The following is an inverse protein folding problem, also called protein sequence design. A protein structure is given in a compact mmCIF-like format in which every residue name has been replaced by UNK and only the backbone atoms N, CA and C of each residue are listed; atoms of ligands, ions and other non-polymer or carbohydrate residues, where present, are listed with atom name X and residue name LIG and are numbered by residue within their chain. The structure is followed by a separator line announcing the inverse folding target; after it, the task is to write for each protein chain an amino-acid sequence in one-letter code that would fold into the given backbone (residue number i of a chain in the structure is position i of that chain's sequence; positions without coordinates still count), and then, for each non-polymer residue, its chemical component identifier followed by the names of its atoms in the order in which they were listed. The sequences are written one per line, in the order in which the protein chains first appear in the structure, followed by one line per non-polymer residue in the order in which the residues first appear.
data_IF_358257183504
#
_entry.id   IF_358257183504
#
_cell.length_a   1.000
_cell.length_b   1.000
_cell.length_c   1.000
_cell.angle_alpha   90.00
_cell.angle_beta   90.00
_cell.angle_gamma   90.00
#
_symmetry.space_group_name_H-M   'P 1'
#
loop_
_entity.id
_entity.type
_entity.pdbx_description
1 polymer ?
#
# COMPACT_ATOMS: atom_id res chain seq x y z
N UNK A 1 -16.29 -24.38 14.21
CA UNK A 1 -16.00 -23.17 14.27
C UNK A 1 -14.87 -22.97 12.81
N UNK A 2 -14.93 -22.49 12.16
CA UNK A 2 -13.63 -22.04 10.89
C UNK A 2 -13.09 -21.16 11.70
N UNK A 3 -11.43 -21.45 11.69
CA UNK A 3 -10.56 -21.14 12.25
C UNK A 3 -10.57 -20.07 11.14
N UNK A 4 -10.31 -18.55 11.89
CA UNK A 4 -10.48 -17.30 11.37
C UNK A 4 -8.84 -17.07 10.41
N UNK A 5 -8.96 -17.54 9.07
CA UNK A 5 -7.60 -17.82 8.29
C UNK A 5 -6.77 -16.78 8.06
N UNK A 6 -6.65 -15.74 8.59
CA UNK A 6 -5.98 -14.45 8.73
C UNK A 6 -4.84 -14.64 9.40
N UNK A 7 -3.69 -13.97 8.19
CA UNK A 7 -2.22 -14.56 8.46
C UNK A 7 -1.66 -13.08 8.85
N UNK A 8 -2.30 -11.68 8.74
CA UNK A 8 -1.93 -10.32 8.91
C UNK A 8 -2.81 -9.97 9.69
N UNK A 9 -2.91 -8.71 10.89
CA UNK A 9 -3.66 -8.74 11.65
C UNK A 9 -3.07 -7.24 11.89
N UNK A 10 -3.44 -5.92 11.32
CA UNK A 10 -3.48 -4.54 12.41
C UNK A 10 -4.77 -4.51 13.33
N UNK A 11 -4.21 -3.93 14.43
CA UNK A 11 -5.04 -3.60 15.65
C UNK A 11 -4.59 -2.20 16.28
N UNK A 12 -5.63 -1.54 15.94
CA UNK A 12 -5.65 0.39 16.12
C UNK A 12 -4.01 0.71 15.83
N UNK A 13 -3.56 0.34 14.88
CA UNK A 13 -2.00 0.83 14.87
C UNK A 13 -1.83 1.91 14.43
N UNK A 14 -1.02 2.97 15.19
CA UNK A 14 -0.95 4.44 15.26
C UNK A 14 0.68 4.23 14.76
N UNK A 15 1.18 4.86 13.76
CA UNK A 15 2.68 5.41 13.38
C UNK A 15 2.97 7.01 13.10
N UNK A 16 4.29 7.61 13.27
CA UNK A 16 4.75 8.40 12.61
C UNK A 16 5.87 8.40 12.41
N UNK A 17 6.67 9.38 11.24
CA UNK A 17 8.30 9.72 11.66
C UNK A 17 8.51 11.07 12.39
N UNK A 18 8.57 10.61 13.37
CA UNK A 18 9.35 12.01 14.67
C UNK A 18 7.85 12.61 15.12
N UNK A 19 8.05 13.38 15.56
CA UNK A 19 6.67 14.52 16.48
C UNK A 19 5.33 15.04 15.55
N UNK A 20 5.81 14.91 14.07
CA UNK A 20 5.07 16.05 13.22
C UNK A 20 4.17 15.21 12.03
N UNK A 21 4.87 13.60 11.45
CA UNK A 21 4.32 13.37 10.47
C UNK A 21 3.46 12.25 10.74
N UNK A 22 1.96 11.99 11.02
CA UNK A 22 1.17 10.91 11.04
C UNK A 22 1.42 10.01 9.60
N UNK A 23 1.33 8.94 9.69
CA UNK A 23 1.57 7.88 8.69
C UNK A 23 0.43 7.27 8.82
N UNK A 24 -0.11 6.40 10.39
CA UNK A 24 -1.03 6.10 10.40
C UNK A 24 -1.55 6.26 11.65
N UNK A 25 -3.26 6.36 11.84
CA UNK A 25 -3.71 6.61 12.95
C UNK A 25 -5.01 5.73 13.44
N UNK A 26 -4.85 4.86 14.48
CA UNK A 26 -5.75 3.71 14.73
C UNK A 26 -5.88 2.65 13.89
N UNK A 27 -5.11 2.92 12.80
CA UNK A 27 -5.52 1.76 11.83
C UNK A 27 -6.00 -0.02 12.14
N UNK A 28 -6.70 -0.41 11.92
CA UNK A 28 -7.56 -1.50 11.90
C UNK A 28 -7.68 -2.53 10.75
N UNK A 29 -6.97 -3.43 10.07
CA UNK A 29 -7.58 -4.28 9.21
C UNK A 29 -6.26 -5.75 9.38
N UNK A 30 -7.99 -6.67 8.81
CA UNK A 30 -7.38 -8.09 8.72
C UNK A 30 -6.80 -8.61 7.16
N UNK A 31 -5.88 -9.58 6.84
CA UNK A 31 -5.67 -10.28 5.24
C UNK A 31 -6.06 -11.44 5.64
N UNK A 32 -6.88 -12.29 5.05
CA UNK A 32 -6.78 -13.67 4.78
C UNK A 32 -5.89 -14.39 4.03
N UNK A 33 -5.49 -15.42 4.31
CA UNK A 33 -4.80 -16.14 3.62
C UNK A 33 -5.28 -16.83 2.19
N UNK A 34 -4.28 -16.68 1.05
CA UNK A 34 -4.28 -16.85 0.35
C UNK A 34 -4.85 -15.36 -0.46
N UNK A 35 -5.27 -14.22 0.28
CA UNK A 35 -5.69 -12.77 -0.15
C UNK A 35 -4.22 -12.44 -1.40
N UNK A 36 -4.75 -11.59 -2.60
CA UNK A 36 -3.66 -11.24 -3.01
C UNK A 36 -4.40 -9.70 -3.31
N UNK A 37 -3.96 -8.51 -2.72
CA UNK A 37 -4.18 -7.03 -2.16
C UNK A 37 -3.29 -6.34 -2.95
N UNK A 38 -3.97 -5.40 -3.24
CA UNK A 38 -3.36 -4.29 -3.77
C UNK A 38 -3.14 -3.19 -2.56
N UNK A 39 -1.71 -2.52 -2.07
CA UNK A 39 -1.90 -1.40 -1.46
C UNK A 39 -1.87 -0.19 -2.39
N UNK A 40 -2.95 0.60 -2.25
CA UNK A 40 -2.77 2.02 -2.62
C UNK A 40 -2.66 3.08 -1.79
N UNK A 41 -2.30 4.03 -2.28
CA UNK A 41 -2.41 5.98 -1.65
C UNK A 41 -1.40 6.58 -2.67
N UNK A 42 -1.47 7.59 -2.31
CA UNK A 42 -0.08 9.01 -3.12
C UNK A 42 1.17 8.34 -2.86
N UNK A 43 2.29 8.74 -3.37
CA UNK A 43 3.43 8.82 -3.01
C UNK A 43 4.04 9.91 -1.84
N UNK A 44 4.51 8.72 -1.14
CA UNK A 44 5.05 9.52 0.25
C UNK A 44 3.99 9.29 1.46
N UNK A 45 2.88 8.80 1.20
CA UNK A 45 1.89 8.36 2.27
C UNK A 45 2.32 7.05 2.85
N UNK A 46 3.33 6.67 3.22
CA UNK A 46 3.89 5.68 3.70
C UNK A 46 3.35 4.23 3.51
N UNK A 47 2.93 3.55 1.98
CA UNK A 47 3.15 2.67 1.65
C UNK A 47 4.16 1.95 2.15
N UNK A 48 5.53 2.10 1.90
CA UNK A 48 6.98 1.35 2.67
C UNK A 48 6.83 1.18 4.05
N UNK A 49 6.18 2.32 4.65
CA UNK A 49 6.33 2.19 6.11
C UNK A 49 5.29 1.05 6.27
N UNK A 50 4.36 0.57 5.57
CA UNK A 50 3.64 -0.31 6.42
C UNK A 50 4.10 -1.65 6.07
N UNK A 51 4.90 -1.54 4.75
CA UNK A 51 5.50 -2.66 4.81
C UNK A 51 6.59 -2.78 5.63
N UNK A 52 7.41 -2.57 6.55
CA UNK A 52 8.63 -2.10 7.10
C UNK A 52 7.66 -2.96 8.55
N UNK A 53 6.64 -2.20 8.69
CA UNK A 53 5.57 -2.76 10.38
C UNK A 53 5.54 -4.23 9.67
N UNK A 54 4.99 -4.44 8.76
CA UNK A 54 4.85 -5.55 8.56
C UNK A 54 6.19 -7.31 8.78
N UNK A 55 7.19 -6.11 8.26
CA UNK A 55 8.57 -6.97 8.72
C UNK A 55 9.16 -6.99 9.53
N UNK A 56 8.40 -6.14 10.74
CA UNK A 56 8.76 -5.90 11.94
C UNK A 56 10.12 -5.18 11.97
N UNK A 57 10.54 -4.06 11.16
CA UNK A 57 11.80 -3.31 11.17
C UNK A 57 11.47 -2.17 11.36
N UNK A 58 9.99 -1.91 11.20
CA UNK A 58 9.33 -0.71 11.97
C UNK A 58 8.11 -1.02 13.60
N UNK A 59 8.57 -0.47 14.32
CA UNK A 59 7.66 -0.56 15.87
C UNK A 59 6.82 0.39 15.88
N UNK A 60 5.62 0.08 16.01
CA UNK A 60 4.27 1.14 15.69
C UNK A 60 3.58 1.47 17.38
N UNK A 61 3.68 2.67 17.31
CA UNK A 61 3.14 3.64 18.41
C UNK A 61 2.48 3.04 19.34
N UNK A 62 1.59 3.03 18.93
CA UNK A 62 0.58 2.45 19.43
C UNK A 62 -0.32 1.26 18.84
N UNK A 63 -0.85 0.22 19.13
CA UNK A 63 -1.42 -0.90 18.49
C UNK A 63 -0.58 -2.07 18.37
N UNK A 64 -1.22 -3.22 17.62
CA UNK A 64 -0.23 -4.42 17.46
C UNK A 64 -0.27 -4.61 16.02
N UNK A 65 0.96 -4.79 15.61
CA UNK A 65 0.69 -5.80 14.09
C UNK A 65 1.08 -7.12 14.62
N UNK A 66 0.18 -7.87 13.95
CA UNK A 66 0.37 -9.40 13.86
C UNK A 66 0.47 -10.43 12.55
N UNK A 67 1.22 -11.44 12.32
CA UNK A 67 1.75 -12.28 11.17
C UNK A 67 0.83 -13.41 12.47
N UNK A 68 0.72 -14.95 11.58
CA UNK A 68 0.27 -15.88 11.84
C UNK A 68 1.39 -16.34 12.86
N UNK A 69 1.35 -17.07 14.14
CA UNK A 69 2.44 -17.57 14.21
C UNK A 69 3.72 -18.29 13.87
N UNK A 70 3.38 -18.93 13.26
CA UNK A 70 4.16 -19.52 12.13
C UNK A 70 4.31 -19.14 10.50
N UNK A 71 3.50 -17.99 10.14
CA UNK A 71 3.69 -16.97 9.25
C UNK A 71 5.02 -16.61 8.88
N UNK A 72 5.70 -17.10 7.50
CA UNK A 72 6.78 -16.24 6.92
C UNK A 72 6.28 -15.07 6.19
N UNK A 73 7.29 -14.04 6.64
CA UNK A 73 7.11 -12.80 5.47
C UNK A 73 8.62 -12.85 4.78
N UNK A 74 8.16 -12.58 2.96
CA UNK A 74 9.50 -11.55 2.56
C UNK A 74 8.76 -10.72 1.60
N UNK A 75 9.82 -9.83 1.23
CA UNK A 75 9.64 -8.75 -0.01
C UNK A 75 10.73 -8.95 -0.60
N UNK A 76 9.93 -8.66 -1.77
CA UNK A 76 10.42 -8.07 -3.26
C UNK A 76 11.62 -6.70 -3.17
N UNK A 77 12.57 -6.59 -2.68
CA UNK A 77 13.34 -5.77 -2.92
C UNK A 77 13.43 -4.64 -4.06
N UNK A 78 13.48 -3.49 -4.22
CA UNK A 78 13.79 -2.93 -5.41
C UNK A 78 15.67 -2.51 -6.03
N UNK A 79 16.11 -2.73 -5.04
CA UNK A 79 17.33 -2.33 -5.15
C UNK A 79 18.20 -3.39 -4.25
N UNK A 80 19.61 -4.19 -5.27
CA UNK A 80 20.39 -5.06 -4.42
C UNK A 80 20.79 -4.14 -3.27
N UNK A 81 21.43 -4.67 -1.74
CA UNK A 81 21.97 -3.67 -0.91
C UNK A 81 23.70 -3.68 -1.75
N UNK A 82 24.26 -2.68 -1.05
CA UNK A 82 25.94 -2.03 -1.94
C UNK A 82 26.70 -3.13 -1.31
N UNK A 83 26.40 -3.76 0.27
CA UNK A 83 27.08 -4.34 0.22
C UNK A 83 27.32 -6.45 -0.08
N UNK A 84 25.72 -6.34 -0.53
CA UNK A 84 26.00 -7.39 -1.19
C UNK A 84 26.34 -7.96 -2.65
N UNK A 85 26.19 -6.72 -3.22
CA UNK A 85 26.70 -6.48 -4.91
C UNK A 85 27.85 -7.40 -5.03
N UNK A 86 29.34 -7.81 -4.03
CA UNK A 86 30.14 -8.56 -3.85
C UNK A 86 29.73 -9.90 -4.18
N UNK A 87 28.48 -10.35 -3.30
CA UNK A 87 28.29 -11.79 -3.42
C UNK A 87 28.27 -12.68 -4.65
N UNK A 88 28.30 -13.84 -5.05
CA UNK A 88 27.92 -14.64 -5.93
C UNK A 88 26.34 -15.20 -5.66
N UNK A 89 25.80 -15.45 -6.61
CA UNK A 89 24.18 -15.95 -6.93
C UNK A 89 24.33 -17.05 -5.99
N UNK A 90 25.23 -18.16 -5.74
CA UNK A 90 24.73 -18.77 -4.37
C UNK A 90 25.42 -18.58 -3.51
N UNK A 91 25.61 -17.28 -3.40
CA UNK A 91 26.34 -16.52 -1.63
C UNK A 91 24.70 -16.06 -1.63
N UNK A 92 23.90 -15.14 -2.42
CA UNK A 92 23.26 -14.09 -2.15
C UNK A 92 21.99 -14.99 -2.10
N UNK A 93 21.47 -16.37 -2.59
CA UNK A 93 20.62 -17.13 -2.50
C UNK A 93 20.49 -17.79 -1.13
N UNK A 94 21.60 -18.03 -0.18
CA UNK A 94 21.97 -19.20 0.40
C UNK A 94 21.69 -18.36 1.42
N UNK A 95 21.76 -16.78 2.08
CA UNK A 95 21.51 -16.26 2.92
C UNK A 95 20.06 -15.74 3.64
N UNK A 96 19.11 -16.30 2.37
CA UNK A 96 17.96 -16.37 2.89
C UNK A 96 17.44 -17.84 3.90
N UNK A 97 18.44 -18.94 4.42
CA UNK A 97 18.21 -20.20 4.76
C UNK A 97 19.21 -20.11 5.96
N UNK A 98 18.31 -20.37 7.23
CA UNK A 98 19.36 -20.57 8.58
C UNK A 98 20.15 -21.74 8.63
N UNK A 99 19.76 -22.74 7.46
CA UNK A 99 20.51 -24.08 6.99
C UNK A 99 21.40 -24.08 5.76
N UNK A 100 22.21 -25.33 5.89
CA UNK A 100 22.44 -25.22 4.35
C UNK A 100 22.05 -26.04 3.62
N UNK A 101 21.33 -25.58 2.59
CA UNK A 101 20.27 -25.89 1.11
C UNK A 101 21.09 -26.92 0.74
N UNK A 102 21.19 -28.16 0.61
CA UNK A 102 21.93 -29.00 -0.10
C UNK A 102 21.53 -29.22 -1.47
N UNK A 103 20.21 -28.66 -1.72
CA UNK A 103 19.56 -28.64 -3.57
C UNK A 103 19.15 -27.40 -3.82
N UNK A 104 19.66 -26.21 -2.61
CA UNK A 104 19.67 -25.01 -3.35
C UNK A 104 20.16 -24.48 -4.97
N UNK A 105 21.09 -25.04 -5.69
CA UNK A 105 20.80 -24.88 -7.20
C UNK A 105 19.96 -25.36 -7.75
N UNK A 106 18.73 -26.33 -7.17
CA UNK A 106 17.53 -26.55 -7.79
C UNK A 106 16.59 -25.76 -7.58
N UNK A 107 15.91 -24.89 -6.25
CA UNK A 107 15.60 -24.45 -5.74
C UNK A 107 15.76 -22.92 -6.33
N UNK A 108 17.24 -22.38 -6.48
CA UNK A 108 17.82 -21.19 -7.62
C UNK A 108 16.95 -21.26 -9.00
N UNK A 109 17.16 -22.27 -9.65
CA UNK A 109 16.79 -22.63 -10.78
C UNK A 109 15.32 -22.60 -11.31
N UNK A 110 14.38 -23.33 -10.26
CA UNK A 110 12.60 -22.57 -9.76
C UNK A 110 12.19 -21.70 -10.09
N UNK A 111 13.02 -20.82 -8.88
CA UNK A 111 12.67 -19.75 -8.91
C UNK A 111 13.07 -18.83 -9.95
N UNK A 112 14.42 -19.01 -10.82
CA UNK A 112 14.38 -17.94 -11.30
C UNK A 112 13.42 -18.14 -12.66
N UNK A 113 13.37 -19.73 -12.64
CA UNK A 113 12.20 -19.55 -14.17
C UNK A 113 10.78 -19.24 -13.95
N UNK A 114 10.51 -18.92 -12.88
CA UNK A 114 9.23 -18.62 -12.11
C UNK A 114 9.23 -16.76 -12.84
N UNK A 115 10.32 -15.84 -12.72
CA UNK A 115 10.55 -14.29 -13.19
C UNK A 115 11.46 -14.49 -14.42
N UNK A 116 11.04 -15.72 -15.13
CA UNK A 116 11.74 -15.37 -16.80
C UNK A 116 13.12 -15.06 -16.80
N UNK A 117 14.26 -15.99 -16.01
CA UNK A 117 15.41 -15.67 -15.82
C UNK A 117 16.19 -17.37 -16.17
N UNK A 118 17.08 -16.98 -17.34
CA UNK A 118 18.08 -17.99 -17.34
C UNK A 118 18.81 -18.20 -16.47
N UNK A 119 19.47 -19.84 -16.00
CA UNK A 119 20.42 -20.14 -14.94
C UNK A 119 21.84 -19.46 -14.94
N UNK A 120 22.16 -18.83 -14.07
CA UNK A 120 23.46 -17.83 -14.47
C UNK A 120 24.24 -19.11 -13.62
N UNK A 121 25.31 -18.79 -14.08
CA UNK A 121 26.30 -19.15 -13.42
C UNK A 121 26.63 -19.57 -11.67
N UNK A 122 26.61 -20.13 -10.80
CA UNK A 122 26.49 -19.47 -9.40
C UNK A 122 27.49 -18.95 -8.97
N UNK A 123 28.89 -18.54 -9.12
CA UNK A 123 30.38 -18.06 -9.38
C UNK A 123 29.97 -16.93 -9.83
N UNK A 124 28.84 -16.41 -10.04
CA UNK A 124 28.93 -15.07 -11.17
C UNK A 124 28.34 -14.09 -9.97
N UNK A 125 29.12 -12.65 -10.01
CA UNK A 125 28.57 -11.96 -8.90
C UNK A 125 27.72 -10.86 -9.40
N UNK A 126 26.84 -10.52 -8.24
CA UNK A 126 25.21 -9.59 -8.46
C UNK A 126 25.52 -8.42 -9.29
N UNK A 127 26.87 -7.62 -9.16
CA UNK A 127 27.32 -6.67 -9.76
C UNK A 127 27.62 -6.57 -11.11
N UNK A 128 27.83 -8.11 -11.69
CA UNK A 128 27.80 -8.05 -13.22
C UNK A 128 26.54 -8.23 -14.01
N UNK A 129 25.62 -8.37 -13.38
CA UNK A 129 24.14 -8.43 -13.94
C UNK A 129 23.42 -7.11 -14.15
N UNK A 130 22.95 -7.21 -15.27
CA UNK A 130 21.90 -6.01 -15.96
C UNK A 130 20.85 -5.70 -14.71
N UNK A 131 20.49 -4.23 -14.66
CA UNK A 131 19.27 -3.79 -13.95
C UNK A 131 18.20 -4.78 -13.67
N UNK A 132 17.68 -4.82 -15.53
CA UNK A 132 16.56 -5.82 -15.08
C UNK A 132 17.21 -7.47 -14.79
N UNK A 133 18.36 -7.86 -14.81
CA UNK A 133 18.46 -9.25 -14.73
C UNK A 133 18.50 -9.19 -12.90
N UNK A 134 19.47 -7.81 -12.01
CA UNK A 134 18.94 -7.92 -11.03
C UNK A 134 18.02 -7.69 -10.31
N UNK A 135 17.02 -6.92 -11.39
CA UNK A 135 15.58 -6.83 -10.34
C UNK A 135 14.65 -8.17 -10.32
N UNK A 136 15.31 -9.28 -11.79
CA UNK A 136 14.62 -10.82 -11.43
C UNK A 136 14.73 -11.59 -10.24
N UNK A 137 16.48 -11.26 -9.87
CA UNK A 137 17.07 -11.99 -8.72
C UNK A 137 16.29 -11.45 -7.74
N UNK A 138 15.95 -10.27 -7.34
CA UNK A 138 15.92 -9.55 -6.18
C UNK A 138 14.11 -10.43 -6.15
N UNK A 139 13.16 -10.24 -6.69
CA UNK A 139 12.51 -10.94 -6.96
C UNK A 139 12.09 -12.47 -6.62
N UNK A 140 13.35 -12.89 -7.41
CA UNK A 140 13.33 -14.66 -6.85
C UNK A 140 13.91 -14.89 -5.28
N UNK A 141 14.93 -14.00 -5.15
CA UNK A 141 15.09 -14.14 -4.30
C UNK A 141 13.52 -13.72 -2.51
N UNK A 142 12.54 -13.04 -2.97
CA UNK A 142 11.76 -13.41 -2.05
C UNK A 142 10.98 -14.70 -2.30
N UNK A 143 11.02 -15.13 -3.53
CA UNK A 143 10.41 -16.41 -3.88
C UNK A 143 10.81 -17.90 -3.32
N UNK A 144 12.16 -18.13 -2.94
CA UNK A 144 13.20 -18.98 -2.80
C UNK A 144 12.67 -19.62 -1.44
N UNK A 145 11.92 -18.38 -0.46
CA UNK A 145 11.81 -18.46 1.08
C UNK A 145 10.86 -18.99 0.65
N UNK A 146 9.14 -19.26 -0.09
CA UNK A 146 8.34 -19.57 -0.11
C UNK A 146 7.47 -19.07 0.61
N UNK A 147 7.09 -17.63 1.44
CA UNK A 147 6.67 -16.98 2.39
C UNK A 147 5.31 -17.47 2.39
N UNK A 148 4.55 -16.78 3.26
CA UNK A 148 3.22 -17.26 3.72
C UNK A 148 2.56 -15.91 3.17
N UNK A 149 3.07 -14.63 3.25
CA UNK A 149 2.97 -13.37 2.92
C UNK A 149 4.28 -12.87 1.79
N UNK A 150 3.83 -12.79 0.50
CA UNK A 150 5.03 -11.95 -0.36
C UNK A 150 4.68 -10.56 -0.30
N UNK A 151 5.48 -9.56 -0.13
CA UNK A 151 5.45 -8.59 -0.22
C UNK A 151 6.02 -8.01 -1.33
N UNK A 152 5.55 -7.37 -2.80
CA UNK A 152 5.77 -6.45 -4.07
C UNK A 152 5.88 -5.44 -3.66
N UNK A 153 7.21 -4.27 -3.68
CA UNK A 153 7.39 -2.91 -3.85
C UNK A 153 8.03 -2.63 -5.15
N UNK A 154 6.64 -2.29 -6.10
CA UNK A 154 7.09 -2.02 -7.63
C UNK A 154 7.62 -3.15 -8.29
N UNK A 155 6.96 -4.33 -8.39
CA UNK A 155 7.78 -5.40 -8.72
C UNK A 155 8.20 -5.37 -10.39
N UNK A 156 6.98 -4.47 -10.50
CA UNK A 156 7.11 -4.14 -12.80
C UNK A 156 8.50 -3.27 -12.87
N UNK A 157 9.04 -2.44 -12.28
CA UNK A 157 9.65 -1.74 -12.55
C UNK A 157 11.08 -2.68 -13.00
N UNK A 158 11.91 -1.76 -14.06
CA UNK A 158 12.95 -2.13 -14.56
C UNK A 158 12.73 -3.86 -15.39
N UNK A 159 11.54 -4.68 -15.29
CA UNK A 159 10.93 -5.59 -16.53
C UNK A 159 10.09 -5.16 -17.77
N UNK A 160 11.44 -5.93 -18.44
CA UNK A 160 10.42 -6.30 -19.72
C UNK A 160 8.85 -6.59 -20.44
N UNK A 161 8.26 -6.60 -20.87
CA UNK A 161 6.54 -6.83 -21.10
C UNK A 161 6.81 -8.47 -21.03
N UNK A 162 7.56 -9.28 -21.70
CA UNK A 162 7.61 -10.42 -21.17
C UNK A 162 7.82 -10.84 -19.70
N UNK A 163 8.84 -10.17 -18.86
CA UNK A 163 9.13 -10.41 -17.60
C UNK A 163 8.04 -10.08 -17.10
N UNK A 164 7.04 -8.86 -16.97
CA UNK A 164 5.40 -8.75 -16.47
C UNK A 164 4.79 -9.75 -16.63
N UNK A 165 4.34 -10.53 -18.06
CA UNK A 165 3.80 -11.68 -18.36
C UNK A 165 4.30 -12.54 -17.48
N UNK A 166 5.33 -13.51 -17.00
CA UNK A 166 5.78 -14.32 -16.87
C UNK A 166 5.37 -13.76 -15.42
N UNK A 167 6.09 -13.03 -14.59
CA UNK A 167 5.58 -12.77 -12.75
C UNK A 167 4.00 -12.48 -12.99
N UNK A 168 3.24 -12.18 -13.65
CA UNK A 168 1.81 -12.49 -13.59
C UNK A 168 0.94 -13.05 -13.27
N UNK A 169 1.66 -14.51 -14.80
CA UNK A 169 1.25 -15.97 -14.27
C UNK A 169 1.27 -16.53 -13.16
N UNK A 170 2.90 -16.30 -12.67
CA UNK A 170 3.69 -16.68 -11.19
C UNK A 170 2.22 -15.90 -10.29
N UNK A 171 2.03 -15.14 -10.05
CA UNK A 171 1.22 -14.34 -9.34
C UNK A 171 0.11 -15.05 -9.20
N UNK A 172 -0.87 -15.20 -10.40
CA UNK A 172 -2.48 -15.71 -10.38
C UNK A 172 -2.33 -17.38 -10.27
N UNK A 173 -0.82 -18.27 -10.48
CA UNK A 173 -1.14 -19.37 -9.45
C UNK A 173 -0.32 -20.05 -8.23
N UNK A 174 0.27 -18.74 -7.70
CA UNK A 174 0.65 -18.38 -6.20
C UNK A 174 -0.45 -18.58 -5.19
N UNK A 175 -0.58 -20.12 -4.21
CA UNK A 175 -1.68 -20.17 -3.59
C UNK A 175 -1.47 -19.41 -2.16
N UNK A 176 -0.61 -19.01 -2.03
CA UNK A 176 -0.23 -18.00 -0.71
C UNK A 176 -0.81 -16.53 -0.39
N UNK A 177 -0.70 -15.71 0.23
CA UNK A 177 -0.98 -14.43 -0.13
C UNK A 177 0.05 -13.11 -0.09
N UNK A 178 -0.71 -12.18 -0.93
CA UNK A 178 0.17 -11.28 -1.05
C UNK A 178 -0.28 -10.25 -1.27
N UNK A 179 0.86 -8.81 -1.02
CA UNK A 179 0.62 -7.31 -0.91
C UNK A 179 1.44 -7.04 -1.89
N UNK A 180 0.71 -6.15 -2.70
CA UNK A 180 1.89 -5.63 -3.88
C UNK A 180 0.95 -3.67 -4.07
N UNK A 181 2.55 -3.29 -4.14
CA UNK A 181 2.40 -2.27 -4.23
C UNK A 181 3.16 -1.71 -5.82
N UNK A 182 2.22 -1.08 -6.95
CA UNK A 182 2.93 -0.93 -8.16
C UNK A 182 1.85 0.24 -8.99
N UNK A 183 2.05 0.90 -9.86
CA UNK A 183 1.42 1.76 -10.49
C UNK A 183 1.24 1.30 -11.94
N UNK A 184 1.35 -0.02 -12.18
CA UNK A 184 0.94 -0.51 -13.33
C UNK A 184 -0.52 -1.57 -13.30
N UNK A 185 -1.70 -0.84 -13.75
CA UNK A 185 -2.94 -1.28 -13.73
C UNK A 185 -3.15 -2.66 -14.03
N UNK A 186 -2.89 -2.71 -15.43
CA UNK A 186 -3.23 -3.79 -16.23
C UNK A 186 -2.15 -4.75 -15.05
N UNK A 187 -1.28 -4.62 -15.13
CA UNK A 187 -0.93 -6.07 -13.94
C UNK A 187 -1.66 -6.22 -12.64
N UNK A 188 -1.72 -5.33 -12.27
CA UNK A 188 -2.54 -5.05 -10.77
C UNK A 188 -4.07 -5.89 -11.20
N UNK A 189 -5.06 -5.66 -11.58
CA UNK A 189 -5.96 -6.04 -12.05
C UNK A 189 -6.06 -7.98 -12.36
N UNK A 190 -4.72 -8.43 -13.29
CA UNK A 190 -4.98 -9.17 -13.46
C UNK A 190 -5.00 -10.62 -12.58
N UNK A 191 -4.57 -9.97 -11.51
CA UNK A 191 -4.74 -11.31 -10.22
C UNK A 191 -4.84 -10.74 -8.90
N UNK A 192 -5.31 -9.08 -8.68
CA UNK A 192 -5.68 -8.77 -6.95
C UNK A 192 -7.35 -9.19 -7.07
N UNK A 193 -7.70 -9.42 -6.44
CA UNK A 193 -8.94 -9.26 -6.07
C UNK A 193 -9.65 -8.56 -4.79
N UNK A 194 -8.61 -7.45 -4.78
CA UNK A 194 -8.94 -6.09 -3.40
C UNK A 194 -7.91 -5.66 -3.47
N UNK A 195 -8.63 -4.12 -3.03
CA UNK A 195 -7.28 -3.00 -2.66
C UNK A 195 -7.70 -2.51 -0.89
N UNK A 196 -6.15 -2.15 -0.13
CA UNK A 196 -6.06 -0.91 1.01
C UNK A 196 -5.58 -0.38 0.61
N UNK A 197 -6.56 0.83 0.64
CA UNK A 197 -6.49 2.20 0.11
C UNK A 197 -6.03 2.99 1.51
N UNK A 198 -4.74 3.55 1.37
CA UNK A 198 -4.00 4.16 2.28
C UNK A 198 -4.51 5.66 1.96
N UNK A 199 -5.36 6.24 2.68
CA UNK A 199 -5.91 7.80 2.99
C UNK A 199 -4.89 8.60 3.72
N UNK A 200 -4.11 9.89 2.68
CA UNK A 200 -3.48 10.77 3.19
C UNK A 200 -3.88 11.59 4.02
N UNK A 201 -5.14 12.21 4.17
CA UNK A 201 -6.08 12.86 5.00
C UNK A 201 -6.82 12.58 6.24
N UNK A 202 -6.69 11.10 6.44
CA UNK A 202 -7.38 10.87 7.37
C UNK A 202 -6.00 9.73 7.86
N UNK A 203 -5.04 9.55 7.49
CA UNK A 203 -4.00 8.24 8.32
C UNK A 203 -4.71 7.43 8.26
N UNK A 204 -5.60 6.36 7.72
CA UNK A 204 -6.40 5.24 7.98
C UNK A 204 -6.54 4.62 6.17
N UNK A 205 -6.61 3.39 6.70
CA UNK A 205 -6.38 2.57 5.70
C UNK A 205 -8.19 1.81 5.15
N UNK A 206 -8.63 1.80 4.37
CA UNK A 206 -9.87 1.78 4.15
C UNK A 206 -9.63 -0.05 2.70
N UNK A 207 -10.67 -1.03 2.99
CA UNK A 207 -10.09 -2.15 2.41
C UNK A 207 -11.76 -2.41 1.56
N UNK A 208 -11.59 -2.88 0.46
CA UNK A 208 -12.20 -2.84 -0.76
C UNK A 208 -11.90 -3.98 -1.60
N UNK A 209 -12.87 -4.86 -2.01
CA UNK A 209 -12.77 -6.16 -2.31
C UNK A 209 -14.01 -6.18 -3.36
N UNK A 210 -12.87 -6.28 -4.37
CA UNK A 210 -13.47 -6.56 -6.26
C UNK A 210 -11.95 -6.50 -7.15
N UNK A 211 -12.06 -6.10 -8.39
CA UNK A 211 -11.20 -5.91 -9.35
C UNK A 211 -10.67 -4.97 -9.44
N UNK A 212 -8.97 -4.74 -9.52
CA UNK A 212 -9.36 -3.33 -9.58
C UNK A 212 -9.45 -2.09 -10.04
N UNK A 213 -10.02 -1.94 -11.45
CA UNK A 213 -10.53 -0.89 -12.02
C UNK A 213 -12.12 -0.50 -11.30
N UNK A 214 -12.78 -1.55 -11.10
CA UNK A 214 -13.78 -1.72 -10.02
C UNK A 214 -13.92 -0.76 -8.85
N UNK A 215 -12.46 -0.79 -8.14
CA UNK A 215 -12.49 -0.26 -6.85
C UNK A 215 -11.61 0.78 -7.31
N UNK A 216 -11.19 1.58 -7.76
CA UNK A 216 -10.38 2.55 -8.54
C UNK A 216 -11.63 3.38 -8.89
N UNK A 217 -12.71 2.90 -9.67
CA UNK A 217 -13.53 3.85 -9.77
C UNK A 217 -14.94 4.21 -8.27
N UNK A 218 -15.34 3.00 -7.72
CA UNK A 218 -15.63 3.61 -6.78
C UNK A 218 -14.82 4.70 -5.93
N UNK A 219 -13.19 4.83 -5.72
CA UNK A 219 -13.26 5.58 -4.99
C UNK A 219 -12.94 6.91 -5.52
N UNK A 220 -12.80 7.45 -6.87
CA UNK A 220 -12.77 8.09 -7.63
C UNK A 220 -14.72 8.97 -7.19
N UNK A 221 -15.79 7.85 -7.40
CA UNK A 221 -16.81 8.56 -7.23
C UNK A 221 -17.48 9.00 -6.09
N UNK A 222 -16.16 8.09 -5.05
CA UNK A 222 -16.33 8.78 -3.16
C UNK A 222 -16.08 10.14 -3.64
N UNK A 223 -14.38 10.14 -3.53
CA UNK A 223 -14.28 11.56 -3.86
C UNK A 223 -14.60 12.22 -4.33
N UNK A 224 -15.28 12.13 -5.74
CA UNK A 224 -15.95 13.11 -6.70
C UNK A 224 -16.89 13.94 -5.67
N UNK A 225 -17.96 13.02 -5.49
CA UNK A 225 -19.09 13.36 -4.37
C UNK A 225 -18.71 14.15 -3.17
N UNK A 226 -17.43 13.33 -2.08
CA UNK A 226 -17.11 14.24 -1.16
C UNK A 226 -16.73 16.13 -1.57
N UNK A 227 -15.91 16.00 -2.58
CA UNK A 227 -15.40 17.61 -3.09
C UNK A 227 -17.47 17.66 -3.57
N UNK A 228 -17.91 18.00 -3.83
CA UNK A 228 -19.03 18.01 -4.63
C UNK A 228 -20.15 18.62 -3.14
N UNK A 229 -19.80 18.18 -2.50
CA UNK A 229 -20.61 18.32 -1.17
C UNK A 229 -20.11 19.37 -0.33
N UNK A 230 -18.70 19.47 -0.39
CA UNK A 230 -17.74 20.20 0.22
C UNK A 230 -17.88 21.88 -0.33
N UNK A 231 -17.79 21.64 -1.58
CA UNK A 231 -18.48 23.00 -2.42
C UNK A 231 -19.77 23.67 -2.21
N UNK A 232 -20.70 22.76 -1.95
CA UNK A 232 -21.94 22.76 -1.18
C UNK A 232 -22.31 23.45 -0.05
N UNK A 233 -21.57 23.05 0.89
CA UNK A 233 -20.83 23.20 2.13
C UNK A 233 -20.57 24.71 2.61
N UNK A 234 -19.20 24.95 1.65
CA UNK A 234 -18.73 26.27 1.17
C UNK A 234 -19.45 27.79 0.83
N UNK A 235 -20.27 26.77 -0.12
CA UNK A 235 -21.51 28.37 -0.38
C UNK A 235 -23.04 28.80 0.94
N UNK A 236 -22.85 27.06 1.18
CA UNK A 236 -23.96 27.53 2.21
C UNK A 236 -23.16 28.28 3.64
N UNK A 237 -22.21 28.07 3.95
CA UNK A 237 -21.12 28.96 5.27
C UNK A 237 -21.08 30.50 4.70
N UNK A 238 -20.92 30.56 3.46
CA UNK A 238 -20.51 32.14 3.04
C UNK A 238 -21.36 32.79 2.73
N UNK A 239 -23.04 32.07 2.10
CA UNK A 239 -24.09 32.77 2.34
C UNK A 239 -24.57 33.07 3.76
N UNK A 240 -24.37 32.17 4.60
CA UNK A 240 -24.61 32.55 6.47
C UNK A 240 -23.96 33.72 6.54
N UNK A 241 -22.55 33.47 6.79
CA UNK A 241 -21.83 35.09 6.87
C UNK A 241 -22.06 35.96 6.62
N UNK A 242 -22.57 36.00 5.25
CA UNK A 242 -22.76 37.55 4.52
C UNK A 242 -23.99 38.13 5.29
N UNK A 243 -25.13 37.25 4.97
CA UNK A 243 -26.71 37.32 6.08
C UNK A 243 -26.36 37.69 7.38
N UNK A 244 -25.70 36.85 8.01
CA UNK A 244 -25.06 37.64 9.53
C UNK A 244 -24.76 39.30 9.53
N UNK A 245 -23.22 39.39 8.27
CA UNK A 245 -23.33 40.64 8.30
C UNK A 245 -24.03 41.72 7.95
N UNK A 246 -25.08 41.54 7.10
CA UNK A 246 -25.91 42.72 6.53
C UNK A 246 -26.90 42.48 7.84
N UNK A 247 -27.67 41.56 8.78
CA UNK A 247 -28.26 41.78 10.23
C UNK A 247 -27.71 42.12 10.98
N UNK A 248 -26.09 41.86 11.56
CA UNK A 248 -25.19 42.89 12.36
C UNK A 248 -25.44 44.19 12.07
N UNK A 249 -26.00 44.62 10.98
CA UNK A 249 -25.53 46.55 10.82
C UNK A 249 -26.78 47.08 11.19
N UNK A 250 -27.88 46.17 11.42
CA UNK A 250 -29.38 46.38 11.25
C UNK A 250 -29.95 46.97 13.17
N UNK A 251 -29.13 46.35 13.63
CA UNK A 251 -29.18 46.80 15.34
C UNK A 251 -30.55 45.68 16.25
N UNK A 252 -30.80 45.90 17.09
CA UNK A 252 -31.87 45.38 18.30
C UNK A 252 -31.92 43.42 18.11
N UNK A 253 -33.06 42.69 17.41
CA UNK A 253 -33.75 41.79 17.65
C UNK A 253 -32.47 41.03 16.37
N UNK A 254 -32.32 41.78 15.63
CA UNK A 254 -31.49 41.11 14.51
C UNK A 254 -30.08 40.87 14.53
N UNK A 255 -29.54 41.38 15.55
CA UNK A 255 -27.81 40.91 16.24
C UNK A 255 -28.04 39.46 16.68
N UNK A 256 -29.36 39.45 17.69
CA UNK A 256 -29.31 38.25 18.02
C UNK A 256 -29.52 36.68 16.78
N UNK A 257 -30.29 37.09 16.00
CA UNK A 257 -29.77 36.40 14.48
C UNK A 257 -28.64 36.20 14.38
N UNK A 258 -28.11 37.67 13.64
CA UNK A 258 -26.63 37.33 13.07
C UNK A 258 -25.65 36.62 13.84
N UNK A 259 -25.87 36.48 15.41
CA UNK A 259 -24.97 35.66 16.19
C UNK A 259 -25.49 34.46 16.06
N UNK A 260 -26.36 33.98 15.79
CA UNK A 260 -26.84 31.87 15.58
C UNK A 260 -26.85 31.85 14.02
N UNK A 261 -26.82 32.72 13.26
CA UNK A 261 -25.84 32.80 11.98
C UNK A 261 -24.63 32.05 11.39
N UNK A 262 -23.58 33.18 12.78
CA UNK A 262 -22.26 32.78 12.67
C UNK A 262 -21.92 31.62 13.32
N UNK A 263 -22.80 31.37 14.31
CA UNK A 263 -22.75 30.37 15.09
C UNK A 263 -22.76 28.44 14.48
N UNK A 264 -23.54 28.85 13.84
CA UNK A 264 -23.88 27.45 12.40
C UNK A 264 -23.00 27.92 11.65
N UNK A 265 -22.59 28.92 11.45
CA UNK A 265 -21.67 29.27 10.25
C UNK A 265 -20.50 28.02 10.85
N UNK A 266 -19.71 28.63 11.84
CA UNK A 266 -18.66 27.98 12.51
C UNK A 266 -18.99 26.56 12.98
N UNK A 267 -20.49 25.72 13.17
CA UNK A 267 -20.84 24.43 13.12
C UNK A 267 -20.28 24.19 11.97
N UNK A 268 -21.12 24.34 10.85
CA UNK A 268 -20.57 24.09 9.46
C UNK A 268 -19.41 23.71 9.14
N UNK A 269 -18.46 24.72 9.68
CA UNK A 269 -16.62 24.53 8.95
C UNK A 269 -16.14 23.83 9.46
N UNK A 270 -16.79 23.61 11.15
CA UNK A 270 -15.98 22.17 11.75
C UNK A 270 -16.36 20.75 11.26
N UNK A 271 -17.50 20.99 10.44
CA UNK A 271 -17.90 19.54 9.92
C UNK A 271 -17.33 19.30 8.33
N UNK A 272 -16.90 20.61 8.27
CA UNK A 272 -16.05 20.39 6.47
C UNK A 272 -15.04 19.29 6.72
N UNK A 273 -15.09 18.31 5.96
CA UNK A 273 -14.17 17.62 5.76
C UNK A 273 -13.20 17.82 5.17
N UNK A 274 -11.43 18.03 5.38
CA UNK A 274 -10.87 18.43 4.88
C UNK A 274 -11.01 18.18 3.10
N UNK A 275 -10.70 19.41 2.32
CA UNK A 275 -10.39 19.05 1.30
C UNK A 275 -9.46 17.51 0.63
N UNK A 276 -9.34 16.84 0.47
CA UNK A 276 -8.79 15.56 -0.49
C UNK A 276 -8.19 16.61 -1.84
N UNK A 277 -7.20 16.12 -1.81
CA UNK A 277 -6.14 17.04 -2.98
C UNK A 277 -6.36 15.83 -4.12
N UNK A 278 -6.40 16.04 -5.00
CA UNK A 278 -6.74 15.31 -6.65
C UNK A 278 -5.60 14.20 -6.23
N UNK A 279 -6.26 12.87 -6.08
CA UNK A 279 -5.14 11.79 -5.97
C UNK A 279 -4.85 11.46 -7.47
N UNK A 280 -3.51 12.09 -7.84
CA UNK A 280 -2.77 11.98 -8.76
C UNK A 280 -1.88 10.57 -9.17
N UNK A 281 -2.66 9.54 -8.12
CA UNK A 281 -1.96 7.88 -7.80
C UNK A 281 -3.24 7.02 -8.70
N UNK A 282 -4.12 7.90 -8.78
CA UNK A 282 -5.30 7.13 -9.47
C UNK A 282 -5.54 7.44 -10.94
N UNK A 283 -5.04 5.95 -11.65
CA UNK A 283 -4.72 6.22 -12.90
C UNK A 283 -6.17 7.47 -14.11
N UNK A 284 -5.87 8.15 -14.58
CA UNK A 284 -6.81 8.77 -16.04
C UNK A 284 -7.11 7.58 -16.86
N UNK A 285 -8.24 6.84 -17.16
CA UNK A 285 -8.81 5.90 -18.04
C UNK A 285 -9.67 6.99 -19.14
#
# INVERSE_FOLDING_TARGET
MAKDNVVLRFEKVSFEYGHKKPILEEVSFAVRNGSKLTLMGQNGDGKSSLFKLIMGELTPQNGRVSVDHNGTVAIGRQTIPRDQLGFTVEEFFAQFFTEKQWNLPKLIADVLDAVNLSMPALDKKMNEFSGGQQARLLLASALIQNPDILLLDEPTNNLDYEGIAHLTSFLISYEKTVLVISHDADFLNAFTHGVLYLDIHTHTIEQYTGDYYDVVEEIKRRIEKEQSENVRLERTIRDKKDQANVFANKGGKLRAVAKRMRDLAEELEENKVELRREDKTLPEF
#
